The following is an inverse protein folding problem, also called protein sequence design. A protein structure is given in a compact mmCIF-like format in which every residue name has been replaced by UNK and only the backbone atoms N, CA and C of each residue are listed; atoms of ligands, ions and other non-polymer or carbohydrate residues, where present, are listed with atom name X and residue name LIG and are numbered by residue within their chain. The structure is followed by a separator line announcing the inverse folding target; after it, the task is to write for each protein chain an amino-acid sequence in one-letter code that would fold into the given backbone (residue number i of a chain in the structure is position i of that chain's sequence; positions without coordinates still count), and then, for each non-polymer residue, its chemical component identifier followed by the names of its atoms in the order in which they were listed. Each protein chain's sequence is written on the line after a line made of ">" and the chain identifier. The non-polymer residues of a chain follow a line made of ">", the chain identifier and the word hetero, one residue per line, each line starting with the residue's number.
data_IF_762087122636
#
_entry.id   IF_762087122636
#
_cell.length_a   1.000
_cell.length_b   1.000
_cell.length_c   1.000
_cell.angle_alpha   90.00
_cell.angle_beta   90.00
_cell.angle_gamma   90.00
#
_symmetry.space_group_name_H-M   'P 1'
#
loop_
_entity.id
_entity.type
_entity.pdbx_description
1 polymer ?
#
# COMPACT_ATOMS: atom_id res chain seq x y z
N UNK A 1 25.88 -13.58 14.83
CA UNK A 1 25.77 -14.74 14.39
C UNK A 1 24.82 -15.81 13.61
N UNK A 2 25.42 -16.31 12.53
CA UNK A 2 24.27 -17.01 11.74
C UNK A 2 23.46 -17.73 11.99
N UNK A 3 22.22 -17.10 11.99
CA UNK A 3 20.58 -18.35 11.62
C UNK A 3 19.88 -18.58 13.51
N UNK A 4 20.53 -17.26 14.11
CA UNK A 4 19.21 -17.38 15.31
C UNK A 4 18.04 -17.25 14.78
N UNK A 5 17.40 -17.90 15.46
CA UNK A 5 16.18 -18.23 16.01
C UNK A 5 15.21 -16.86 17.04
N UNK A 6 14.16 -16.49 17.25
CA UNK A 6 13.94 -15.80 18.44
C UNK A 6 12.02 -16.62 18.37
N UNK A 7 11.25 -17.30 19.00
CA UNK A 7 9.64 -17.83 18.79
C UNK A 7 9.53 -16.83 20.08
N UNK A 8 8.11 -16.10 19.69
CA UNK A 8 7.31 -15.37 20.99
C UNK A 8 5.98 -15.64 20.52
N UNK A 9 5.54 -16.81 21.78
CA UNK A 9 4.36 -17.64 21.95
C UNK A 9 3.92 -16.97 23.33
N UNK A 10 2.47 -16.19 22.97
CA UNK A 10 2.30 -15.50 24.65
C UNK A 10 3.49 -14.99 25.37
N UNK A 11 4.12 -14.09 24.50
CA UNK A 11 5.16 -13.32 25.11
C UNK A 11 5.61 -12.08 24.70
N UNK A 12 6.04 -11.04 25.15
CA UNK A 12 6.41 -9.79 24.98
C UNK A 12 8.06 -9.49 24.64
N UNK A 13 8.14 -8.98 23.86
CA UNK A 13 9.52 -8.49 23.85
C UNK A 13 9.64 -6.77 23.47
N UNK A 14 10.73 -6.19 23.73
CA UNK A 14 10.67 -4.50 23.49
C UNK A 14 12.43 -4.42 22.73
N UNK A 15 12.37 -3.50 21.93
CA UNK A 15 14.37 -3.51 21.47
C UNK A 15 15.06 -4.79 20.90
N UNK A 16 14.05 -5.43 20.35
CA UNK A 16 15.23 -6.62 20.21
C UNK A 16 15.97 -6.18 18.56
N UNK A 17 16.37 -6.28 18.38
CA UNK A 17 17.55 -6.35 17.21
C UNK A 17 17.61 -7.61 15.87
N UNK A 18 16.86 -7.84 15.06
CA UNK A 18 17.02 -9.58 13.86
C UNK A 18 17.82 -9.07 12.97
N UNK A 19 18.99 -9.51 12.91
CA UNK A 19 20.41 -9.12 12.03
C UNK A 19 20.56 -10.29 10.94
N UNK A 20 21.06 -9.79 9.52
CA UNK A 20 21.16 -10.87 8.93
C UNK A 20 21.53 -12.30 9.65
N UNK A 21 20.37 -13.17 8.63
CA UNK A 21 20.50 -14.40 8.68
C UNK A 21 19.54 -15.00 9.78
N UNK A 22 19.23 -13.74 10.88
CA UNK A 22 18.30 -14.11 11.92
C UNK A 22 16.76 -14.61 11.77
N UNK A 23 16.08 -14.78 12.65
CA UNK A 23 14.59 -15.14 12.26
C UNK A 23 13.56 -14.80 13.60
N UNK A 24 13.17 -14.11 13.91
CA UNK A 24 11.99 -13.55 14.84
C UNK A 24 10.46 -13.76 14.20
N UNK A 25 9.80 -14.53 14.85
CA UNK A 25 8.54 -15.48 14.72
C UNK A 25 7.34 -15.08 15.94
N UNK A 26 6.60 -14.09 15.85
CA UNK A 26 5.73 -13.78 16.58
C UNK A 26 3.98 -14.46 16.43
N UNK A 27 4.14 -15.19 17.32
CA UNK A 27 2.82 -16.34 17.28
C UNK A 27 1.42 -15.79 18.47
N UNK A 28 0.82 -16.60 18.37
CA UNK A 28 -0.58 -16.56 19.12
C UNK A 28 -0.17 -15.87 20.34
N UNK A 29 -0.51 -14.57 20.96
CA UNK A 29 -0.50 -13.84 22.40
C UNK A 29 1.09 -13.43 22.01
N UNK A 30 2.02 -13.33 21.21
CA UNK A 30 3.00 -12.69 20.75
C UNK A 30 2.98 -11.27 20.71
N UNK A 31 3.67 -10.65 21.08
CA UNK A 31 3.74 -9.08 21.10
C UNK A 31 5.04 -8.62 21.31
N UNK A 32 5.66 -8.01 19.53
CA UNK A 32 6.79 -7.47 19.56
C UNK A 32 6.91 -5.84 19.48
N UNK A 33 7.56 -5.12 20.22
CA UNK A 33 7.30 -3.57 20.34
C UNK A 33 8.81 -2.90 20.28
N UNK A 34 9.06 -2.27 19.31
CA UNK A 34 10.27 -0.99 19.41
C UNK A 34 11.27 -1.72 19.14
N UNK A 35 11.44 -2.59 18.05
CA UNK A 35 12.37 -3.36 17.34
C UNK A 35 13.00 -3.15 15.71
N UNK A 36 14.49 -3.56 15.72
CA UNK A 36 14.44 -3.62 14.13
C UNK A 36 14.91 -4.74 13.26
N UNK A 37 14.51 -4.91 12.28
CA UNK A 37 14.86 -5.75 11.51
C UNK A 37 15.72 -5.56 10.33
N UNK A 38 17.33 -5.73 10.74
CA UNK A 38 18.54 -5.23 9.90
C UNK A 38 19.18 -6.30 9.18
N UNK A 39 18.16 -6.18 8.04
CA UNK A 39 18.64 -7.80 7.36
C UNK A 39 18.32 -9.31 7.74
N UNK A 40 16.98 -9.40 8.23
CA UNK A 40 17.08 -10.65 8.88
C UNK A 40 15.56 -10.62 8.26
N UNK A 41 14.91 -11.81 8.99
CA UNK A 41 13.12 -12.20 9.04
C UNK A 41 12.61 -12.10 9.78
N UNK A 42 11.22 -11.22 9.94
CA UNK A 42 10.02 -11.26 10.85
C UNK A 42 8.78 -12.32 10.15
N UNK A 43 8.50 -12.97 10.67
CA UNK A 43 7.61 -13.58 10.38
C UNK A 43 5.81 -13.34 11.84
N UNK A 44 5.51 -12.46 11.12
CA UNK A 44 4.03 -12.63 12.19
C UNK A 44 2.87 -13.68 11.66
N UNK A 45 3.11 -14.24 12.91
CA UNK A 45 2.18 -15.23 12.47
C UNK A 45 0.72 -15.20 13.10
N UNK A 46 -0.52 -16.09 12.80
CA UNK A 46 -1.68 -15.70 13.63
C UNK A 46 -1.55 -15.65 15.17
N UNK A 47 -2.49 -14.96 15.23
CA UNK A 47 -2.83 -13.70 16.74
C UNK A 47 -1.12 -13.20 17.28
N UNK A 48 -0.52 -13.13 16.56
CA UNK A 48 0.65 -12.33 16.53
C UNK A 48 0.47 -10.81 16.22
N UNK A 49 1.55 -10.07 17.13
CA UNK A 49 1.71 -8.43 16.94
C UNK A 49 2.84 -7.97 16.64
N UNK A 50 3.29 -7.34 15.62
CA UNK A 50 4.67 -6.67 15.97
C UNK A 50 3.96 -5.19 15.49
N UNK A 51 4.79 -4.16 16.26
CA UNK A 51 4.07 -2.88 16.79
C UNK A 51 5.68 -1.60 16.73
N UNK A 52 5.42 -0.52 15.92
CA UNK A 52 6.51 0.09 16.22
C UNK A 52 8.02 -0.22 15.45
N UNK A 53 8.34 -0.57 14.00
CA UNK A 53 9.65 -1.52 13.96
C UNK A 53 9.80 -0.87 12.43
N UNK A 54 11.24 -1.42 12.79
CA UNK A 54 11.77 -0.95 10.74
C UNK A 54 12.24 -2.14 10.29
N UNK A 55 11.94 -2.22 8.62
CA UNK A 55 13.15 -3.47 8.88
C UNK A 55 13.67 -2.69 7.48
N UNK A 56 15.27 -3.28 7.76
CA UNK A 56 16.03 -2.00 6.90
C UNK A 56 16.81 -3.55 5.92
N UNK A 57 16.82 -3.51 4.60
CA UNK A 57 17.31 -4.46 3.73
C UNK A 57 16.74 -6.42 3.93
N UNK A 58 15.96 -6.59 4.92
CA UNK A 58 15.16 -7.60 5.61
C UNK A 58 14.07 -8.02 4.68
N UNK A 59 13.08 -8.50 5.17
CA UNK A 59 11.93 -9.51 5.25
C UNK A 59 10.96 -9.13 6.87
N UNK A 60 9.86 -8.74 6.05
CA UNK A 60 8.55 -8.99 6.90
C UNK A 60 8.03 -9.82 5.67
N UNK A 61 7.20 -11.07 6.62
CA UNK A 61 5.95 -11.83 6.23
C UNK A 61 4.94 -11.28 7.33
N UNK A 62 3.83 -11.02 6.85
CA UNK A 62 2.74 -11.08 7.76
C UNK A 62 1.56 -11.89 7.65
N UNK A 63 1.61 -13.42 7.75
CA UNK A 63 1.00 -14.21 7.95
C UNK A 63 -0.89 -14.23 8.27
N UNK A 64 -1.52 -14.86 7.53
CA UNK A 64 -3.37 -15.10 7.83
C UNK A 64 -3.63 -14.56 9.40
N UNK A 65 -4.36 -13.83 10.11
CA UNK A 65 -4.19 -13.56 11.15
C UNK A 65 -3.19 -13.20 12.41
N UNK A 66 -1.92 -12.43 11.80
CA UNK A 66 -1.52 -11.64 12.21
C UNK A 66 -1.43 -10.18 11.87
N UNK A 67 -1.10 -9.48 12.52
CA UNK A 67 -0.85 -8.06 12.64
C UNK A 67 0.58 -7.17 12.66
N UNK A 68 0.64 -5.97 11.57
CA UNK A 68 1.55 -5.58 11.70
C UNK A 68 1.37 -3.87 11.87
N UNK A 69 1.49 -3.06 13.04
CA UNK A 69 1.33 -1.86 12.78
C UNK A 69 2.77 -0.45 12.98
N UNK A 70 2.54 0.70 12.60
CA UNK A 70 2.94 1.53 13.24
C UNK A 70 4.88 1.46 12.21
N UNK A 71 5.25 0.76 11.32
CA UNK A 71 6.29 0.55 10.64
C UNK A 71 6.92 1.13 9.95
N UNK A 72 8.15 0.81 9.06
CA UNK A 72 8.97 1.29 8.07
C UNK A 72 9.79 0.30 7.28
N UNK A 73 9.44 0.15 6.37
CA UNK A 73 9.92 -0.69 5.45
C UNK A 73 10.76 0.70 4.66
N UNK A 74 12.64 0.46 5.18
CA UNK A 74 13.61 1.16 4.69
C UNK A 74 13.89 0.30 3.50
N UNK A 75 14.87 1.02 2.32
CA UNK A 75 15.07 0.83 1.20
C UNK A 75 15.92 -1.04 1.07
N UNK A 76 15.62 -1.73 0.31
CA UNK A 76 16.01 -3.28 0.26
C UNK A 76 15.59 -3.87 0.84
N UNK A 77 14.16 -3.03 1.87
CA UNK A 77 13.26 -4.41 2.68
C UNK A 77 12.03 -4.80 1.62
N UNK A 78 11.71 -6.14 2.02
CA UNK A 78 10.98 -6.86 1.08
C UNK A 78 10.07 -6.84 2.47
N UNK A 79 8.41 -6.74 2.16
CA UNK A 79 7.25 -7.26 2.89
C UNK A 79 6.53 -7.87 2.23
N UNK A 80 5.93 -9.25 2.55
CA UNK A 80 4.52 -10.14 2.38
C UNK A 80 3.35 -9.80 2.75
N UNK A 81 1.87 -9.16 2.72
CA UNK A 81 1.41 -9.37 3.67
C UNK A 81 -0.27 -10.48 3.40
N UNK A 82 -0.19 -11.49 3.58
CA UNK A 82 -1.06 -12.38 3.32
C UNK A 82 -2.94 -11.95 3.39
N UNK A 83 -3.05 -12.52 2.29
CA UNK A 83 -4.88 -13.04 3.01
C UNK A 83 -4.84 -13.27 4.00
N UNK A 84 -6.22 -12.14 4.63
CA UNK A 84 -6.57 -12.46 6.19
C UNK A 84 -5.70 -12.04 7.11
N UNK A 85 -4.26 -11.26 6.90
CA UNK A 85 -3.94 -10.67 7.72
C UNK A 85 -3.89 -9.24 7.43
N UNK A 86 -3.91 -8.26 8.63
CA UNK A 86 -3.75 -6.83 8.69
C UNK A 86 -2.84 -5.89 8.90
N UNK A 87 -2.51 -4.50 8.31
CA UNK A 87 -1.38 -3.88 8.55
C UNK A 87 -2.05 -2.06 8.80
N UNK A 88 -1.46 -1.91 9.45
CA UNK A 88 -1.89 -0.34 9.72
C UNK A 88 -0.48 0.58 9.94
N UNK A 89 -1.02 2.06 9.63
CA UNK A 89 0.17 2.71 9.41
C UNK A 89 1.59 2.78 9.48
N UNK A 90 1.42 2.46 8.25
CA UNK A 90 3.03 1.56 7.60
C UNK A 90 3.54 3.20 6.56
N UNK A 91 4.88 3.19 6.02
CA UNK A 91 5.76 3.74 5.31
C UNK A 91 6.64 2.89 4.26
N UNK A 92 6.27 2.69 3.53
CA UNK A 92 7.08 2.10 2.02
C UNK A 92 7.99 3.47 1.39
N UNK A 93 9.96 3.38 2.13
CA UNK A 93 10.28 4.24 1.99
C UNK A 93 11.12 3.76 0.15
N UNK A 94 11.93 4.80 -0.34
CA UNK A 94 12.36 4.23 -1.98
C UNK A 94 13.50 3.36 -1.93
N UNK A 95 13.19 2.11 -2.68
CA UNK A 95 14.00 1.20 -3.23
C UNK A 95 13.27 0.08 -2.03
N UNK A 96 12.06 0.33 -1.15
CA UNK A 96 11.56 -0.98 -0.72
C UNK A 96 9.95 -1.26 -1.08
N UNK A 97 9.89 -2.46 -0.84
CA UNK A 97 8.62 -3.29 -1.92
C UNK A 97 7.76 -3.69 -0.70
N UNK A 98 6.11 -3.57 -1.03
CA UNK A 98 4.86 -4.33 -0.52
C UNK A 98 4.36 -5.35 -1.28
N UNK A 99 4.26 -6.16 -1.20
CA UNK A 99 3.15 -7.41 -1.81
C UNK A 99 1.99 -7.51 -0.84
N UNK A 100 1.17 -7.04 -1.01
CA UNK A 100 -0.46 -7.32 -0.26
C UNK A 100 -1.63 -8.30 -1.30
N UNK A 101 -1.76 -9.15 -0.36
CA UNK A 101 -2.99 -9.97 -0.74
C UNK A 101 -3.67 -10.14 0.92
N UNK A 102 -3.55 -9.19 1.77
CA UNK A 102 -4.05 -8.64 2.90
C UNK A 102 -5.08 -7.25 2.42
N UNK A 103 -5.49 -6.67 4.04
CA UNK A 103 -5.99 -5.43 3.84
C UNK A 103 -5.14 -4.48 4.93
N UNK A 104 -5.13 -3.58 4.25
CA UNK A 104 -4.07 -2.46 4.76
C UNK A 104 -5.44 -0.95 5.25
N UNK A 105 -5.53 -0.67 6.44
CA UNK A 105 -6.47 0.38 7.18
C UNK A 105 -5.25 1.28 7.00
N UNK A 106 -6.08 2.05 7.41
CA UNK A 106 -5.38 3.60 8.49
C UNK A 106 -4.34 4.37 7.48
N UNK A 107 -3.54 4.99 8.05
CA UNK A 107 -2.15 5.78 7.18
C UNK A 107 -1.32 4.77 6.55
N UNK A 108 -1.04 5.32 4.98
CA UNK A 108 0.01 4.53 4.35
C UNK A 108 0.72 6.15 3.63
N UNK A 109 1.87 5.80 3.67
CA UNK A 109 3.05 6.63 2.39
C UNK A 109 3.77 5.82 1.97
N UNK A 110 3.70 5.57 0.77
CA UNK A 110 4.53 5.27 -0.09
C UNK A 110 5.30 6.29 -1.12
N UNK A 111 6.36 6.53 -0.59
CA UNK A 111 7.60 7.04 -0.96
C UNK A 111 7.93 6.75 -2.34
N UNK A 112 8.26 7.77 -2.58
CA UNK A 112 8.95 8.28 -4.51
C UNK A 112 10.11 7.44 -4.75
N UNK A 113 10.00 6.19 -5.70
CA UNK A 113 10.97 4.98 -5.87
C UNK A 113 10.49 3.81 -4.67
N UNK A 114 9.46 3.78 -4.04
CA UNK A 114 8.76 2.39 -2.90
C UNK A 114 8.06 1.84 -4.40
N UNK A 115 7.30 0.40 -4.54
CA UNK A 115 6.38 -0.40 -5.15
C UNK A 115 5.90 -0.71 -4.07
N UNK A 116 4.23 -0.48 -4.03
CA UNK A 116 3.44 -1.20 -3.67
C UNK A 116 2.36 -2.36 -5.19
N UNK A 117 2.13 -3.49 -4.43
CA UNK A 117 1.77 -4.61 -5.32
C UNK A 117 1.06 -4.91 -4.65
N UNK A 118 -0.68 -4.48 -5.18
CA UNK A 118 -1.79 -5.59 -4.75
C UNK A 118 -2.51 -6.29 -5.20
N UNK A 119 -2.13 -7.84 -4.64
CA UNK A 119 -3.28 -8.73 -5.16
C UNK A 119 -4.14 -8.85 -5.39
N UNK A 120 -4.76 -10.08 -5.99
CA UNK A 120 -6.60 -10.57 -6.04
C UNK A 120 -6.69 -10.42 -4.52
N UNK A 121 -7.69 -9.78 -3.88
CA UNK A 121 -8.54 -9.96 -2.51
C UNK A 121 -7.64 -9.10 -2.06
N UNK A 122 -6.51 -8.46 -2.23
CA UNK A 122 -6.23 -7.27 -0.99
C UNK A 122 -6.22 -6.08 -1.32
N UNK A 123 -6.29 -5.41 -0.12
CA UNK A 123 -7.45 -4.17 -0.23
C UNK A 123 -6.38 -3.17 0.66
N UNK A 124 -6.47 -1.75 -0.33
CA UNK A 124 -6.18 -0.80 0.78
C UNK A 124 -7.66 -0.29 0.86
N UNK A 125 -7.84 -0.25 2.06
CA UNK A 125 -9.17 1.04 2.52
C UNK A 125 -8.61 1.91 3.30
N UNK A 126 -8.25 3.82 2.56
CA UNK A 126 -7.96 4.15 2.88
C UNK A 126 -9.17 5.51 4.22
N UNK A 127 -8.76 6.12 5.09
CA UNK A 127 -9.51 6.85 5.59
C UNK A 127 -9.23 8.98 5.21
N UNK A 128 -10.19 9.33 5.05
CA UNK A 128 -10.00 11.09 5.54
C UNK A 128 -9.29 11.00 6.61
N UNK A 129 -8.64 11.94 7.14
CA UNK A 129 -8.24 13.10 8.24
C UNK A 129 -9.32 13.46 8.54
N UNK A 130 -8.95 14.66 9.97
CA UNK A 130 -10.00 15.54 10.21
C UNK A 130 -10.59 16.36 9.57
N UNK A 131 -9.44 16.35 8.63
CA UNK A 131 -9.27 17.58 7.46
C UNK A 131 -10.23 17.27 6.44
N UNK A 132 -10.68 16.43 6.17
CA UNK A 132 -11.24 15.12 4.85
C UNK A 132 -10.41 15.06 3.61
N UNK A 133 -8.51 15.14 3.79
CA UNK A 133 -7.75 14.47 3.42
C UNK A 133 -7.79 12.96 3.11
N UNK A 134 -7.38 12.46 2.61
CA UNK A 134 -6.85 10.85 2.09
C UNK A 134 -5.62 11.12 3.33
N UNK A 135 -5.59 9.76 4.17
CA UNK A 135 -4.64 9.23 4.72
C UNK A 135 -3.73 8.38 3.83
N UNK A 136 -3.80 8.13 2.86
CA UNK A 136 -3.34 6.82 1.90
C UNK A 136 -2.80 7.85 1.04
N UNK A 137 -1.29 8.68 0.81
CA UNK A 137 -0.18 8.97 0.28
C UNK A 137 0.53 8.50 -0.78
N UNK A 138 0.70 8.08 -2.32
CA UNK A 138 0.96 7.70 -3.10
C UNK A 138 2.32 9.03 -3.66
N UNK A 139 3.45 8.77 -3.23
CA UNK A 139 4.69 9.54 -4.46
C UNK A 139 4.84 8.29 -4.93
N UNK A 140 5.25 7.14 -4.44
CA UNK A 140 6.09 6.11 -5.75
C UNK A 140 4.68 5.44 -6.28
N UNK A 141 5.20 3.86 -6.55
CA UNK A 141 4.40 3.22 -7.59
C UNK A 141 3.30 2.34 -6.32
N UNK A 142 2.15 2.40 -6.86
CA UNK A 142 1.45 1.44 -6.52
C UNK A 142 0.48 1.09 -7.61
N UNK A 143 1.10 -0.43 -8.07
CA UNK A 143 -0.46 -1.61 -8.98
C UNK A 143 -1.12 -2.24 -8.28
N UNK A 144 -2.49 -2.18 -9.20
CA UNK A 144 -3.42 -3.05 -8.21
C UNK A 144 -4.20 -3.99 -9.29
N UNK A 145 -4.02 -5.07 -9.17
CA UNK A 145 -4.63 -6.39 -9.89
C UNK A 145 -5.40 -6.40 -9.94
N UNK A 146 -6.14 -7.33 -11.03
CA UNK A 146 -7.14 -8.12 -10.59
C UNK A 146 -8.12 -8.58 -9.48
N UNK A 147 -9.25 -8.32 -9.24
CA UNK A 147 -10.17 -8.69 -7.45
C UNK A 147 -8.87 -8.09 -6.82
N UNK A 148 -8.42 -7.09 -6.69
CA UNK A 148 -8.09 -5.95 -5.55
C UNK A 148 -8.78 -4.59 -5.77
N UNK A 149 -8.71 -4.06 -4.86
CA UNK A 149 -9.38 -2.97 -4.33
C UNK A 149 -8.51 -1.98 -3.58
N UNK A 150 -8.99 -0.35 -3.89
CA UNK A 150 -8.49 0.74 -3.46
C UNK A 150 -9.31 1.75 -3.28
N UNK A 151 -8.76 2.24 -2.00
CA UNK A 151 -10.29 3.67 -2.01
C UNK A 151 -9.38 4.74 -1.21
N UNK A 152 -9.94 6.03 -0.95
CA UNK A 152 -8.98 6.88 -0.64
C UNK A 152 -7.86 7.43 -0.15
N UNK A 153 -7.32 7.13 -1.51
CA UNK A 153 -5.85 7.78 -1.87
C UNK A 153 -5.72 9.07 -2.43
N UNK A 154 -4.62 9.64 -2.41
CA UNK A 154 -4.43 11.18 -2.96
C UNK A 154 -2.92 10.00 -3.87
N UNK A 155 -2.64 10.81 -5.29
CA UNK A 155 -1.58 10.55 -6.05
C UNK A 155 -1.04 11.65 -5.79
N UNK A 156 0.21 11.51 -5.68
CA UNK A 156 0.94 13.22 -5.65
C UNK A 156 2.27 12.93 -6.58
N UNK A 157 2.96 13.97 -6.54
CA UNK A 157 4.33 14.13 -7.34
C UNK A 157 4.29 13.54 -8.34
N UNK A 158 5.55 12.46 -8.30
CA UNK A 158 5.85 11.64 -9.47
C UNK A 158 4.77 10.38 -9.19
N UNK A 159 4.18 10.07 -8.20
CA UNK A 159 3.11 9.04 -7.95
C UNK A 159 2.70 8.21 -8.72
N UNK A 160 2.69 7.16 -9.31
CA UNK A 160 1.54 6.61 -10.37
C UNK A 160 0.81 5.54 -9.55
N UNK A 161 -0.58 5.31 -9.87
CA UNK A 161 -1.52 4.57 -9.09
C UNK A 161 -1.87 3.66 -10.81
N UNK A 162 -1.69 2.32 -10.84
CA UNK A 162 -1.63 1.13 -12.25
C UNK A 162 -2.59 0.73 -11.86
N UNK A 163 -4.27 0.63 -12.43
CA UNK A 163 -4.87 -0.34 -12.41
C UNK A 163 -5.00 -1.44 -13.61
N UNK A 164 -4.93 -2.25 -13.34
CA UNK A 164 -4.81 -3.64 -14.55
C UNK A 164 -6.36 -3.81 -14.39
N UNK A 165 -6.39 -4.80 -16.07
CA UNK A 165 -7.68 -5.28 -15.66
C UNK A 165 -8.55 -6.43 -15.00
N UNK A 166 -9.79 -5.69 -14.26
CA UNK A 166 -10.20 -6.67 -13.53
C UNK A 166 -10.32 -5.54 -11.82
N UNK A 167 -9.36 -4.93 -11.90
CA UNK A 167 -8.91 -4.23 -10.49
C UNK A 167 -10.09 -3.13 -10.27
N UNK A 168 -10.30 -2.42 -9.22
CA UNK A 168 -11.15 -1.59 -8.39
C UNK A 168 -10.63 -0.48 -7.85
N UNK A 169 -11.24 0.62 -8.16
CA UNK A 169 -10.40 2.20 -7.21
C UNK A 169 -11.73 2.91 -7.18
N UNK A 170 -12.13 3.34 -6.10
CA UNK A 170 -12.83 4.73 -5.65
C UNK A 170 -12.39 5.27 -4.91
N UNK A 171 -12.64 7.24 -4.98
CA UNK A 171 -12.45 8.22 -4.05
C UNK A 171 -10.81 8.41 -3.80
N UNK A 172 -10.73 8.41 -5.19
CA UNK A 172 -9.03 9.12 -5.50
C UNK A 172 -9.20 10.12 -6.04
N UNK A 173 -8.21 11.09 -5.47
CA UNK A 173 -7.34 12.47 -5.48
C UNK A 173 -5.97 12.37 -6.49
N UNK A 174 -6.09 12.86 -7.88
CA UNK A 174 -4.93 12.95 -8.30
C UNK A 174 -4.48 14.28 -8.55
N UNK A 175 -3.59 14.47 -7.63
CA UNK A 175 -3.18 15.90 -7.29
C UNK A 175 -1.82 16.51 -8.55
N UNK A 176 -1.04 17.33 -8.52
CA UNK A 176 -0.40 17.63 -9.36
C UNK A 176 1.19 16.80 -9.30
N UNK A 177 1.49 16.41 -10.63
CA UNK A 177 2.36 15.29 -10.90
C UNK A 177 1.65 13.64 -10.54
N UNK A 178 0.51 13.86 -10.07
CA UNK A 178 0.02 12.81 -10.18
C UNK A 178 -0.39 11.98 -11.32
N UNK A 179 -0.02 10.81 -11.31
CA UNK A 179 -0.53 9.76 -12.33
C UNK A 179 -1.27 8.93 -12.02
N UNK A 180 -2.73 8.37 -12.81
CA UNK A 180 -3.80 7.11 -12.53
C UNK A 180 -3.60 6.50 -13.78
N UNK A 181 -3.73 5.57 -13.83
CA UNK A 181 -3.73 4.61 -15.27
C UNK A 181 -4.75 3.60 -14.91
N UNK A 182 -5.36 3.69 -16.05
CA UNK A 182 -6.34 2.57 -16.11
C UNK A 182 -6.73 1.90 -17.68
N UNK A 183 -6.10 0.68 -17.12
CA UNK A 183 -6.55 -0.41 -17.93
C UNK A 183 -7.19 -1.55 -17.99
N UNK A 184 -8.42 -2.01 -18.66
CA UNK A 184 -9.52 -2.73 -18.41
C UNK A 184 -10.20 -2.93 -17.20
N UNK A 185 -10.04 -1.55 -16.30
CA UNK A 185 -10.89 -1.96 -14.70
C UNK A 185 -11.65 -0.72 -15.04
N UNK A 186 -12.12 -0.04 -13.79
CA UNK A 186 -13.43 0.31 -13.42
C UNK A 186 -13.05 1.50 -12.17
N UNK A 187 -13.47 2.60 -12.43
CA UNK A 187 -13.10 3.89 -11.16
C UNK A 187 -14.58 4.44 -11.23
N UNK A 188 -14.78 4.71 -9.92
CA UNK A 188 -16.08 5.79 -9.42
C UNK A 188 -15.51 6.92 -8.51
N UNK A 189 -15.90 8.07 -9.02
CA UNK A 189 -15.45 9.33 -7.99
C UNK A 189 -13.81 9.57 -8.20
N UNK A 190 -13.41 10.25 -9.35
CA UNK A 190 -12.08 10.15 -9.30
C UNK A 190 -12.01 12.13 -9.70
N UNK A 191 -11.19 12.70 -8.15
CA UNK A 191 -11.09 14.24 -8.21
C UNK A 191 -8.90 14.46 -9.30
N UNK A 192 -9.75 14.71 -10.14
CA UNK A 192 -8.15 15.21 -11.02
C UNK A 192 -7.89 16.69 -10.85
N UNK A 193 -7.05 16.93 -10.50
CA UNK A 193 -6.98 18.16 -9.84
C UNK A 193 -5.23 18.86 -10.77
N UNK A 194 -5.47 20.43 -10.37
CA UNK A 194 -4.63 20.58 -11.31
C UNK A 194 -2.83 20.08 -11.28
N UNK A 195 -2.66 20.25 -12.56
CA UNK A 195 -1.14 19.19 -12.52
C UNK A 195 -1.17 17.62 -12.92
N UNK A 196 -2.42 17.17 -12.27
CA UNK A 196 -2.54 15.56 -12.47
C UNK A 196 -3.49 15.12 -13.56
N UNK A 197 -2.87 13.80 -13.93
CA UNK A 197 -3.15 13.35 -15.11
C UNK A 197 -4.12 11.86 -14.85
N UNK A 198 -5.56 12.05 -15.31
CA UNK A 198 -5.62 10.31 -15.38
C UNK A 198 -5.72 10.21 -16.95
N UNK A 199 -5.06 8.58 -17.17
CA UNK A 199 -5.15 8.24 -18.50
C UNK A 199 -6.18 6.91 -18.60
N UNK A 200 -7.27 6.72 -19.40
CA UNK A 200 -8.33 5.51 -19.85
C UNK A 200 -7.43 5.05 -20.75
N UNK A 201 -7.04 3.77 -20.58
CA UNK A 201 -7.28 3.25 -22.23
C UNK A 201 -8.01 1.73 -22.44
N UNK A 202 -7.22 1.25 -23.30
CA UNK A 202 -8.76 0.00 -23.57
C UNK A 202 -9.59 -0.67 -22.69
N UNK A 203 -10.68 -0.71 -22.80
CA UNK A 203 -11.49 -1.58 -21.98
C UNK A 203 -11.41 -1.00 -20.35
N UNK A 204 -10.94 0.51 -19.97
CA UNK A 204 -10.78 1.20 -19.15
C UNK A 204 -12.46 2.00 -19.07
N UNK A 205 -12.30 1.93 -17.74
CA UNK A 205 -13.92 2.96 -17.95
C UNK A 205 -14.07 4.36 -16.59
N UNK A 206 -13.65 5.22 -17.22
CA UNK A 206 -13.84 5.99 -15.76
C UNK A 206 -15.55 6.67 -15.17
N UNK A 207 -15.50 6.58 -14.38
CA UNK A 207 -17.43 6.39 -13.90
C UNK A 207 -17.10 7.71 -12.94
N UNK A 208 -17.49 8.38 -13.04
CA UNK A 208 -17.89 10.64 -12.50
C UNK A 208 -16.64 10.94 -12.22
N UNK A 209 -15.65 11.13 -12.94
CA UNK A 209 -14.75 11.66 -13.27
C UNK A 209 -14.81 13.31 -12.97
N UNK A 210 -14.11 14.14 -11.79
CA UNK A 210 -14.23 15.30 -12.03
C UNK A 210 -12.80 16.51 -12.20
N UNK A 211 -12.90 16.75 -13.38
CA UNK A 211 -11.49 17.19 -13.84
C UNK A 211 -11.43 19.11 -13.16
N UNK A 212 -11.19 19.07 -12.39
CA UNK A 212 -11.03 20.29 -11.84
C UNK A 212 -9.33 21.38 -12.51
N UNK A 213 -9.94 22.74 -12.73
CA UNK A 213 -8.88 23.40 -13.61
C UNK A 213 -7.10 22.89 -13.60
N UNK A 214 -6.81 23.00 -14.62
CA UNK A 214 -5.38 22.60 -14.72
C UNK A 214 -5.00 21.05 -14.69
N UNK A 215 -6.49 20.09 -14.17
CA UNK A 215 -6.39 18.38 -14.52
C UNK A 215 -6.35 18.31 -15.42
N UNK A 216 -5.78 16.93 -15.58
CA UNK A 216 -5.92 16.01 -17.48
C UNK A 216 -6.71 15.16 -17.08
N UNK A 217 -7.87 14.42 -17.99
CA UNK A 217 -8.35 13.28 -18.43
C UNK A 217 -8.11 12.97 -19.61
N UNK A 218 -7.25 11.58 -20.41
CA UNK A 218 -7.04 11.37 -21.32
C UNK A 218 -7.74 10.19 -21.51
N UNK A 219 -8.83 10.24 -22.80
CA UNK A 219 -9.41 8.61 -22.88
C UNK A 219 -8.60 8.55 -23.76
N UNK A 220 -8.05 7.28 -24.23
CA UNK A 220 -7.64 6.70 -24.85
C UNK A 220 -8.91 5.40 -25.88
N UNK A 221 -7.84 5.07 -27.16
CA UNK A 221 -8.66 4.30 -27.96
C UNK A 221 -9.13 2.83 -27.21
N UNK A 222 -10.84 2.82 -27.46
CA UNK A 222 -11.00 1.64 -26.12
C UNK A 222 -11.09 1.79 -25.05
N UNK A 223 -10.85 2.60 -24.52
CA UNK A 223 -11.20 3.48 -22.91
C UNK A 223 -12.76 4.27 -23.00
N UNK A 224 -13.60 4.33 -21.64
CA UNK A 224 -14.76 5.14 -21.89
C UNK A 224 -14.54 6.31 -20.51
N UNK A 225 -15.02 7.32 -20.72
CA UNK A 225 -15.40 8.67 -19.32
C UNK A 225 -16.87 8.39 -19.55
N UNK A 226 -17.66 8.54 -18.28
CA UNK A 226 -19.16 8.64 -18.08
C UNK A 226 -19.19 9.32 -17.22
N UNK A 227 -20.08 9.91 -17.33
CA UNK A 227 -20.74 11.30 -16.18
C UNK A 227 -19.57 12.05 -15.04
N UNK A 228 -18.37 12.60 -16.43
CA UNK A 228 -17.63 13.15 -16.18
C UNK A 228 -17.86 14.58 -16.19
N UNK A 229 -17.30 15.25 -15.30
CA UNK A 229 -17.88 17.08 -15.03
C UNK A 229 -16.15 17.41 -14.70
N UNK A 230 -16.47 18.79 -15.59
CA UNK A 230 -15.26 19.60 -15.94
C UNK A 230 -15.51 20.76 -15.53
N UNK A 231 -14.98 21.15 -14.28
CA UNK A 231 -14.75 22.11 -13.56
C UNK A 231 -13.84 24.26 -13.92
#
# INVERSE_FOLDING_TARGET
>A
SNGGILNLAGAQTSNSEVFSGGTENISSGGNAQNFDVSGGTLNVLSGGNAQSFTVSGGSLNVLSGGTAEFFTLSSGAAAGVAAGATVHDLTVSNGATLSLLGTVTSSVFIAGGATLNVSAGGAINGSLDSSGFPTVNVVGAVNVSAGATVSDLAVDGSGALNLLAGASAHDINVNSGGQFNLAGSTTSNINIRQGGLETVSSGGAANGATVFGGGELDVLFGGSANATMVN
#
